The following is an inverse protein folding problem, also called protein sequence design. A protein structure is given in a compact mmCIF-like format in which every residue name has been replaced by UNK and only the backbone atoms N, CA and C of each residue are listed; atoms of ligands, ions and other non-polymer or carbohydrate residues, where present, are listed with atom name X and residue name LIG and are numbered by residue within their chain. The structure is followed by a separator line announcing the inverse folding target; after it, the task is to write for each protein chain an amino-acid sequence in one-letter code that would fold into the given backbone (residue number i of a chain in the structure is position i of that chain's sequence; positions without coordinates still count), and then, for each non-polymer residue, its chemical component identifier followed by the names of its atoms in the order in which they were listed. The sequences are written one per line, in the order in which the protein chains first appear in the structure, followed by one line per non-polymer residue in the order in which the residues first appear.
data_IF_805983616930
#
_entry.id   IF_805983616930
#
_cell.length_a   1.000
_cell.length_b   1.000
_cell.length_c   1.000
_cell.angle_alpha   90.00
_cell.angle_beta   90.00
_cell.angle_gamma   90.00
#
_symmetry.space_group_name_H-M   'P 1'
#
loop_
_entity.id
_entity.type
_entity.pdbx_description
1 polymer ?
#
# COMPACT_ATOMS: atom_id res chain seq x y z
N UNK A 1 -21.28 -5.55 -15.52
CA UNK A 1 -19.83 -6.48 -15.75
C UNK A 1 -20.40 -7.78 -15.07
N UNK A 2 -19.86 -8.81 -15.32
CA UNK A 2 -20.69 -10.24 -15.13
C UNK A 2 -20.01 -10.46 -13.51
N UNK A 3 -20.52 -10.85 -12.70
CA UNK A 3 -20.52 -11.42 -11.42
C UNK A 3 -19.06 -12.43 -11.19
N UNK A 4 -17.98 -11.70 -11.08
CA UNK A 4 -16.45 -12.79 -11.63
C UNK A 4 -16.24 -13.38 -9.99
N UNK A 5 -16.53 -14.78 -10.09
CA UNK A 5 -15.64 -15.06 -8.57
C UNK A 5 -14.13 -15.44 -8.75
N UNK A 6 -13.93 -14.43 -7.55
CA UNK A 6 -11.86 -14.59 -7.42
C UNK A 6 -11.02 -16.20 -7.44
N UNK A 7 -10.33 -15.92 -8.22
CA UNK A 7 -9.47 -17.32 -8.12
C UNK A 7 -9.08 -17.53 -6.62
N UNK A 8 -9.22 -18.75 -6.04
CA UNK A 8 -8.56 -19.13 -4.75
C UNK A 8 -7.12 -18.33 -4.66
N UNK A 9 -6.39 -18.44 -5.52
CA UNK A 9 -4.80 -17.49 -5.28
C UNK A 9 -4.79 -16.37 -5.44
N UNK A 10 -5.88 -15.37 -5.76
CA UNK A 10 -5.92 -14.32 -6.16
C UNK A 10 -5.70 -13.04 -5.26
N UNK A 11 -5.87 -13.85 -3.30
CA UNK A 11 -5.01 -12.96 -2.85
C UNK A 11 -3.46 -12.71 -2.26
N UNK A 12 -3.14 -14.14 -2.89
CA UNK A 12 -1.37 -14.04 -2.96
C UNK A 12 -0.98 -13.16 -4.00
N UNK A 13 -1.87 -13.26 -5.01
CA UNK A 13 -1.09 -12.47 -6.45
C UNK A 13 -1.41 -10.94 -5.81
N UNK A 14 -2.72 -10.78 -5.49
CA UNK A 14 -2.96 -9.28 -5.21
C UNK A 14 -1.55 -8.79 -4.34
N UNK A 15 -1.11 -9.85 -3.33
CA UNK A 15 0.15 -8.84 -2.79
C UNK A 15 1.25 -8.89 -3.62
N UNK A 16 1.67 -9.78 -4.27
CA UNK A 16 2.66 -10.30 -5.15
C UNK A 16 2.84 -8.92 -6.28
N UNK A 17 1.38 -8.93 -6.85
CA UNK A 17 1.20 -7.31 -7.80
C UNK A 17 1.74 -6.33 -7.05
N UNK A 18 0.81 -5.65 -5.86
CA UNK A 18 1.15 -4.34 -5.04
C UNK A 18 2.67 -4.09 -4.53
N UNK A 19 3.48 -5.28 -4.29
CA UNK A 19 4.63 -5.04 -3.82
C UNK A 19 5.95 -4.87 -5.61
N UNK A 20 5.17 -6.12 -6.37
CA UNK A 20 6.17 -4.84 -7.60
C UNK A 20 5.93 -3.76 -7.96
N UNK A 21 4.45 -3.50 -8.01
CA UNK A 21 4.00 -1.75 -8.25
C UNK A 21 4.38 -0.88 -7.70
N UNK A 22 4.55 -1.09 -6.63
CA UNK A 22 5.58 -0.32 -5.73
C UNK A 22 6.81 -0.13 -6.01
N UNK A 23 7.47 -1.15 -6.41
CA UNK A 23 8.65 -1.67 -6.48
C UNK A 23 8.96 -1.15 -8.29
N UNK A 24 8.23 -0.71 -8.84
CA UNK A 24 8.32 -0.34 -10.12
C UNK A 24 8.40 1.18 -9.96
N UNK A 25 7.09 1.75 -9.27
CA UNK A 25 6.63 3.17 -9.15
C UNK A 25 8.16 3.76 -8.60
N UNK A 26 8.55 3.59 -7.65
CA UNK A 26 9.76 3.59 -6.77
C UNK A 26 10.92 4.13 -8.16
N UNK A 27 11.40 2.89 -8.43
CA UNK A 27 12.43 2.90 -9.29
C UNK A 27 12.36 3.50 -10.70
N UNK A 28 11.09 3.61 -11.38
CA UNK A 28 11.06 4.61 -12.21
C UNK A 28 10.90 6.18 -11.84
N UNK A 29 10.71 6.32 -10.47
CA UNK A 29 10.99 7.46 -10.05
C UNK A 29 12.18 8.25 -9.61
N UNK A 30 13.70 7.27 -9.82
CA UNK A 30 14.92 7.17 -9.64
C UNK A 30 15.18 6.77 -7.81
N UNK A 31 14.13 6.27 -7.43
CA UNK A 31 14.74 5.61 -5.96
C UNK A 31 15.74 4.37 -6.33
N UNK A 32 16.49 4.00 -6.14
CA UNK A 32 17.21 2.38 -5.66
C UNK A 32 16.60 1.57 -4.50
N UNK A 33 15.91 0.37 -5.07
CA UNK A 33 14.93 -0.11 -4.27
C UNK A 33 14.89 -1.55 -4.71
N UNK A 34 14.89 -2.34 -3.72
CA UNK A 34 14.85 -4.25 -3.21
C UNK A 34 13.99 -4.57 -3.05
N UNK A 35 13.48 -5.83 -2.96
CA UNK A 35 12.38 -6.42 -2.43
C UNK A 35 13.59 -7.59 -1.52
N UNK A 36 12.77 -7.28 -0.12
CA UNK A 36 13.34 -8.21 0.33
C UNK A 36 12.67 -9.14 1.49
N UNK A 37 12.76 -10.54 1.87
CA UNK A 37 12.78 -11.14 2.31
C UNK A 37 12.88 -11.09 4.04
N UNK A 38 11.86 -10.22 4.40
CA UNK A 38 12.17 -10.39 6.13
C UNK A 38 10.83 -9.99 6.82
N UNK A 39 10.40 -10.09 7.90
CA UNK A 39 9.36 -9.72 8.37
C UNK A 39 9.31 -8.82 8.93
N UNK A 40 7.77 -8.31 8.50
CA UNK A 40 7.75 -7.04 8.71
C UNK A 40 8.02 -5.72 7.60
N UNK A 41 8.80 -6.39 7.00
CA UNK A 41 9.46 -5.11 5.73
C UNK A 41 10.00 -5.55 4.45
N UNK A 42 8.86 -5.53 3.42
CA UNK A 42 8.65 -5.77 2.22
C UNK A 42 9.38 -5.71 1.12
N UNK A 43 9.95 -4.13 1.35
CA UNK A 43 10.75 -3.46 0.54
C UNK A 43 11.86 -2.70 1.06
N UNK A 44 12.92 -2.08 0.66
CA UNK A 44 13.98 -0.84 0.85
C UNK A 44 13.79 -0.13 -0.24
N UNK A 45 13.96 1.17 -0.06
CA UNK A 45 14.12 1.78 -1.10
C UNK A 45 14.39 3.34 -0.59
N UNK A 46 15.66 3.76 -1.27
CA UNK A 46 16.50 5.26 -1.10
C UNK A 46 16.69 6.28 -2.11
N UNK A 47 16.15 7.45 -2.05
CA UNK A 47 16.21 8.34 -2.34
C UNK A 47 17.86 8.52 -2.85
N UNK A 48 18.06 8.93 -3.98
CA UNK A 48 19.55 9.81 -4.18
C UNK A 48 20.11 10.60 -3.26
N UNK A 49 20.97 10.60 -2.59
CA UNK A 49 21.10 11.98 -1.95
C UNK A 49 20.75 11.61 -0.55
N UNK A 50 19.60 10.96 -0.12
CA UNK A 50 19.09 10.70 1.51
C UNK A 50 20.19 9.61 2.19
N UNK A 51 20.41 10.21 3.19
CA UNK A 51 21.44 9.12 4.18
C UNK A 51 20.50 8.38 4.50
N UNK A 52 18.90 8.25 4.89
CA UNK A 52 18.25 7.27 5.44
C UNK A 52 17.08 5.93 4.60
N UNK A 53 17.56 5.17 4.72
CA UNK A 53 16.67 4.49 3.36
C UNK A 53 14.91 4.21 3.86
N UNK A 54 14.29 4.03 3.26
CA UNK A 54 12.78 3.86 3.85
C UNK A 54 12.81 2.32 3.60
N UNK A 55 11.90 1.62 4.91
CA UNK A 55 11.46 0.39 4.94
C UNK A 55 10.42 0.32 4.72
N UNK A 56 9.41 -0.57 3.64
CA UNK A 56 8.49 -0.25 3.18
C UNK A 56 7.78 -1.28 3.48
N UNK A 57 6.28 -1.76 4.31
CA UNK A 57 5.13 -2.81 4.46
C UNK A 57 4.59 -2.69 3.24
N UNK A 58 4.02 -3.63 2.73
CA UNK A 58 3.18 -2.87 1.53
C UNK A 58 1.44 -3.65 1.96
N UNK A 59 0.52 -3.27 1.61
CA UNK A 59 -0.12 -3.77 2.21
C UNK A 59 -1.66 -3.21 1.22
N UNK A 60 -2.12 -4.72 0.35
CA UNK A 60 -2.76 -4.45 -0.14
C UNK A 60 -4.48 -4.92 -0.07
N UNK A 61 -5.49 -4.62 -1.23
CA UNK A 61 -7.32 -4.55 -0.98
C UNK A 61 -7.41 -4.83 -2.43
N UNK A 62 -7.84 -6.02 -2.89
CA UNK A 62 -8.79 -5.64 -4.41
C UNK A 62 -10.23 -5.55 -3.96
N UNK A 63 -10.96 -4.67 -4.21
CA UNK A 63 -12.27 -4.73 -4.08
C UNK A 63 -13.27 -5.12 -5.37
N UNK A 64 -14.71 -5.38 -4.86
CA UNK A 64 -15.45 -5.87 -5.75
C UNK A 64 -16.09 -4.58 -5.85
N UNK A 65 -17.05 -4.73 -6.70
CA UNK A 65 -18.11 -3.58 -7.09
C UNK A 65 -18.93 -3.22 -5.65
N UNK A 66 -19.35 -1.85 -5.56
CA UNK A 66 -19.96 -1.77 -4.18
C UNK A 66 -19.71 -1.62 -3.33
N UNK A 67 -17.80 -2.06 -2.90
CA UNK A 67 -17.11 -2.46 -1.68
C UNK A 67 -15.87 -1.11 -1.65
N UNK A 68 -15.92 -0.39 -2.70
CA UNK A 68 -14.56 0.60 -3.41
C UNK A 68 -14.43 1.36 -1.76
N UNK A 69 -15.64 1.70 -0.83
CA UNK A 69 -14.94 3.03 0.03
C UNK A 69 -14.80 1.92 1.45
N UNK A 70 -14.86 1.00 1.56
CA UNK A 70 -14.45 0.54 2.63
C UNK A 70 -12.97 0.32 2.53
N UNK A 71 -12.60 0.36 4.12
CA UNK A 71 -11.34 0.45 5.13
C UNK A 71 -10.62 -0.70 4.48
N UNK A 72 -9.22 -0.14 4.52
CA UNK A 72 -8.33 -1.33 4.63
C UNK A 72 -7.82 -1.54 6.13
N UNK A 73 -7.62 -2.88 6.58
CA UNK A 73 -7.34 -2.69 8.16
C UNK A 73 -5.99 -3.32 8.34
N UNK A 74 -4.94 -3.30 8.66
CA UNK A 74 -3.52 -3.08 9.43
C UNK A 74 -3.57 -3.62 10.88
N UNK A 75 -3.32 -4.90 10.68
CA UNK A 75 -3.02 -5.17 12.75
C UNK A 75 -1.95 -4.58 13.23
N UNK A 76 -2.04 -4.07 14.44
CA UNK A 76 -0.92 -3.31 15.31
C UNK A 76 0.31 -3.73 15.25
N UNK A 77 0.46 -5.57 15.42
CA UNK A 77 1.43 -6.13 15.59
C UNK A 77 2.15 -5.97 13.96
N UNK A 78 1.95 -5.58 12.87
CA UNK A 78 2.09 -4.74 11.84
C UNK A 78 3.37 -3.67 11.75
N UNK A 79 2.71 -2.37 12.74
CA UNK A 79 3.74 -1.69 13.01
C UNK A 79 4.87 -2.02 13.82
N UNK A 80 5.00 -2.64 15.04
CA UNK A 80 5.87 -3.08 16.22
C UNK A 80 7.11 -3.84 15.15
N UNK A 81 6.48 -4.50 13.59
CA UNK A 81 7.40 -5.67 12.94
C UNK A 81 8.02 -4.87 12.15
N UNK A 82 7.76 -4.27 11.74
CA UNK A 82 7.99 -2.38 10.11
C UNK A 82 9.17 -2.24 11.25
N UNK A 83 8.71 -1.81 12.83
CA UNK A 83 10.15 -0.52 13.20
C UNK A 83 11.28 -1.77 13.97
N UNK A 84 11.35 -2.83 14.10
CA UNK A 84 11.64 -4.10 14.29
C UNK A 84 12.61 -4.41 13.69
N UNK A 85 12.05 -4.44 12.39
CA UNK A 85 13.32 -4.77 10.82
C UNK A 85 13.43 -3.44 10.59
N UNK A 86 13.13 -2.09 10.88
CA UNK A 86 13.71 -0.84 10.21
C UNK A 86 14.68 -0.46 11.01
N UNK A 87 14.53 -0.74 12.40
CA UNK A 87 15.67 -0.35 13.70
C UNK A 87 16.56 -1.39 12.90
N UNK A 88 16.65 -2.88 13.07
CA UNK A 88 17.43 -3.61 12.30
C UNK A 88 18.40 -3.45 11.31
N UNK A 89 18.53 -2.66 10.07
CA UNK A 89 18.77 -2.14 9.01
C UNK A 89 19.33 -0.82 8.80
N UNK A 90 18.62 0.25 9.71
CA UNK A 90 18.27 1.49 9.62
C UNK A 90 17.85 2.34 8.56
N UNK A 91 16.20 1.98 8.49
CA UNK A 91 15.47 2.15 7.99
C UNK A 91 14.63 3.17 8.60
N UNK A 92 14.02 4.10 7.80
CA UNK A 92 12.75 4.96 8.25
C UNK A 92 11.45 3.97 8.12
N UNK A 93 10.37 4.14 8.84
CA UNK A 93 9.47 2.62 8.43
C UNK A 93 8.33 3.74 7.55
N UNK A 94 7.87 2.93 6.97
CA UNK A 94 7.02 3.34 5.33
C UNK A 94 5.86 2.02 5.46
N UNK A 95 4.91 3.11 5.04
CA UNK A 95 3.45 1.61 4.37
C UNK A 95 3.34 2.10 3.13
N UNK A 96 3.15 1.50 2.06
CA UNK A 96 2.51 1.39 0.91
C UNK A 96 1.09 0.70 1.18
N UNK A 97 0.21 1.22 0.54
CA UNK A 97 -0.90 1.01 0.77
C UNK A 97 -1.77 0.60 -1.07
N UNK A 98 -2.26 -0.44 -1.38
CA UNK A 98 -2.42 -0.69 -2.57
C UNK A 98 -3.96 -1.12 -2.69
N UNK A 99 -5.04 -0.17 -3.18
CA UNK A 99 -6.35 -0.98 -3.21
C UNK A 99 -6.52 -0.53 -4.89
N UNK A 100 -7.02 -1.40 -5.12
CA UNK A 100 -7.83 -1.84 -6.31
C UNK A 100 -9.40 -1.78 -6.07
N UNK A 101 -10.00 -0.88 -6.57
CA UNK A 101 -11.37 -0.44 -6.70
C UNK A 101 -12.11 -0.58 -7.43
N UNK A 102 -12.08 -1.87 -8.40
CA UNK A 102 -12.82 -2.34 -9.50
C UNK A 102 -12.05 -1.49 -10.52
N UNK A 103 -12.31 -0.55 -10.74
CA UNK A 103 -12.25 0.62 -12.14
C UNK A 103 -10.87 1.04 -11.52
N UNK A 104 -10.07 1.26 -10.90
CA UNK A 104 -9.20 2.35 -10.44
C UNK A 104 -8.33 1.39 -9.35
N UNK A 105 -6.82 1.53 -9.63
CA UNK A 105 -5.98 1.14 -8.88
C UNK A 105 -5.52 2.21 -8.03
N UNK A 106 -5.56 2.62 -6.72
CA UNK A 106 -4.95 3.67 -6.13
C UNK A 106 -3.42 3.34 -5.32
N UNK A 107 -2.55 3.80 -4.90
CA UNK A 107 -1.94 3.51 -4.32
C UNK A 107 -1.18 4.41 -3.37
N UNK A 108 -0.93 4.97 -2.43
CA UNK A 108 -0.48 5.95 -1.23
C UNK A 108 1.14 5.26 -0.45
N UNK A 109 1.74 5.86 -0.83
CA UNK A 109 2.98 5.53 0.17
C UNK A 109 2.93 6.68 1.16
N UNK A 110 3.36 6.66 2.67
CA UNK A 110 3.65 7.09 3.59
C UNK A 110 4.49 6.86 5.30
N UNK A 111 4.82 7.61 5.35
CA UNK A 111 5.57 7.03 7.07
C UNK A 111 4.58 6.76 7.99
N UNK A 112 4.99 5.50 8.37
CA UNK A 112 4.16 4.89 9.51
C UNK A 112 3.90 5.74 10.45
N UNK A 113 4.62 6.63 11.11
CA UNK A 113 4.06 7.95 11.75
C UNK A 113 2.88 8.56 11.26
N UNK A 114 2.89 8.74 10.02
CA UNK A 114 1.90 9.98 9.55
C UNK A 114 0.38 9.04 9.18
N UNK A 115 0.59 7.69 9.04
CA UNK A 115 -0.60 6.49 8.68
C UNK A 115 -1.31 6.65 10.73
N UNK A 116 -0.64 6.60 11.33
CA UNK A 116 -1.23 6.61 12.73
C UNK A 116 -1.67 7.95 12.81
N UNK A 117 -1.20 8.93 12.85
CA UNK A 117 -1.62 10.31 12.89
C UNK A 117 -2.88 10.44 11.76
N UNK A 118 -3.21 9.86 10.69
CA UNK A 118 -4.48 10.37 10.06
C UNK A 118 -5.73 9.16 10.33
N UNK A 119 -4.92 7.85 11.06
CA UNK A 119 -5.54 6.61 11.11
C UNK A 119 -5.07 6.30 12.36
N UNK A 120 -5.12 6.72 12.96
CA UNK A 120 -4.59 6.32 14.77
C UNK A 120 -5.10 4.81 15.01
N UNK A 121 -3.94 3.84 15.98
CA UNK A 121 -3.96 2.52 15.84
C UNK A 121 -5.53 2.50 16.94
N UNK A 122 -6.36 1.76 17.19
CA UNK A 122 -7.27 0.90 17.86
C UNK A 122 -6.85 -0.37 18.76
N UNK A 123 -7.62 -0.77 19.19
CA UNK A 123 -7.24 -1.87 20.15
C UNK A 123 -6.57 -3.01 19.06
N UNK A 124 -6.63 -3.51 17.81
CA UNK A 124 -6.29 -4.61 17.18
C UNK A 124 -5.80 -3.79 15.86
N UNK A 125 -6.15 -3.05 15.29
CA UNK A 125 -6.24 -2.33 14.39
C UNK A 125 -5.85 -0.85 13.69
N UNK A 126 -5.68 -0.34 12.88
CA UNK A 126 -5.39 0.84 12.11
C UNK A 126 -6.16 0.44 10.91
N UNK A 127 -7.09 1.18 10.60
CA UNK A 127 -8.09 1.45 9.29
C UNK A 127 -8.02 2.51 8.47
N UNK A 128 -7.28 1.83 7.51
CA UNK A 128 -7.08 2.84 6.26
C UNK A 128 -8.34 3.08 5.39
N UNK A 129 -8.91 4.49 5.50
CA UNK A 129 -10.16 4.61 5.38
C UNK A 129 -10.34 5.12 4.18
N UNK A 130 -11.40 4.63 2.97
CA UNK A 130 -11.44 4.59 1.48
C UNK A 130 -12.86 5.72 1.12
N UNK A 131 -13.36 5.92 2.36
CA UNK A 131 -14.73 6.74 1.59
C UNK A 131 -14.30 8.09 1.00
N UNK A 132 -15.21 8.71 0.29
CA UNK A 132 -14.81 9.74 -0.62
C UNK A 132 -14.39 11.15 -0.04
N UNK A 133 -14.55 11.20 1.19
CA UNK A 133 -13.95 12.63 1.98
C UNK A 133 -13.15 11.65 2.86
N UNK A 134 -12.41 10.73 2.66
CA UNK A 134 -11.08 10.15 3.08
C UNK A 134 -10.21 10.24 2.68
N UNK A 135 -10.50 10.08 0.65
CA UNK A 135 -9.54 9.83 -0.47
C UNK A 135 -9.41 11.45 -0.87
N UNK A 136 -10.69 12.32 -0.48
CA UNK A 136 -10.21 13.90 -0.66
C UNK A 136 -9.01 14.57 0.29
N UNK A 137 -9.34 14.01 1.46
CA UNK A 137 -7.96 14.31 2.68
C UNK A 137 -6.64 14.08 2.06
N UNK A 138 -6.51 12.66 1.89
CA UNK A 138 -5.07 11.90 1.42
C UNK A 138 -4.69 13.05 -0.44
N UNK A 139 -5.71 13.13 -1.39
CA UNK A 139 -5.56 13.85 -2.21
C UNK A 139 -4.66 15.28 -2.00
N UNK A 140 -5.27 15.86 -1.01
CA UNK A 140 -4.58 17.02 -0.29
C UNK A 140 -3.33 17.28 0.84
N UNK A 141 -3.14 16.33 1.08
CA UNK A 141 -2.17 15.46 1.54
C UNK A 141 -0.96 15.41 1.07
N UNK A 142 0.17 16.88 1.22
CA UNK A 142 1.26 16.60 0.28
C UNK A 142 2.31 15.67 1.11
N UNK A 143 2.80 15.43 2.29
CA UNK A 143 4.09 14.17 2.58
C UNK A 143 3.44 12.61 2.45
N UNK A 144 1.91 12.97 1.41
CA UNK A 144 1.58 11.53 1.30
C UNK A 144 2.16 11.08 -0.28
N UNK A 145 3.03 10.45 -0.58
CA UNK A 145 2.98 10.33 -2.47
C UNK A 145 1.75 9.01 -2.78
N UNK A 146 1.60 10.04 -3.79
CA UNK A 146 0.08 8.99 -4.52
C UNK A 146 0.35 8.91 -5.54
N UNK A 147 -0.35 7.68 -6.19
CA UNK A 147 -0.62 7.98 -7.82
C UNK A 147 -1.67 6.68 -7.74
N UNK A 148 -2.52 6.81 -9.02
CA UNK A 148 -4.10 5.31 -9.60
C UNK A 148 -3.64 5.90 -11.10
N UNK A 149 -4.15 4.67 -11.34
CA UNK A 149 -4.54 4.58 -12.53
C UNK A 149 -5.59 3.68 -13.11
N UNK A 150 -6.75 3.80 -14.07
CA UNK A 150 -7.81 3.44 -14.95
C UNK A 150 -7.79 2.28 -15.27
N UNK A 151 -8.66 1.04 -14.60
CA UNK A 151 -8.12 -0.62 -15.21
C UNK A 151 -9.74 -0.72 -15.64
N UNK A 152 -9.91 -0.23 -16.71
CA UNK A 152 -11.71 -0.22 -17.68
C UNK A 152 -10.98 -1.34 -18.78
N UNK A 153 -11.82 -2.72 -18.12
CA UNK A 153 -12.07 -3.12 -19.52
C UNK A 153 -13.31 -3.62 -20.33
N UNK A 154 -12.96 -3.24 -21.98
CA UNK A 154 -14.51 -3.31 -22.43
C UNK A 154 -14.96 -4.30 -22.99
N UNK A 155 -14.48 -5.16 -23.05
CA UNK A 155 -14.28 -6.98 -23.46
C UNK A 155 -13.90 -7.88 -22.21
N UNK A 156 -14.66 -8.61 -22.09
CA UNK A 156 -14.51 -9.91 -21.06
C UNK A 156 -14.60 -11.14 -22.11
N UNK A 157 -13.71 -12.38 -22.62
CA UNK A 157 -13.61 -13.72 -22.54
C UNK A 157 -14.67 -14.39 -21.75
N UNK A 158 -15.30 -14.45 -21.96
CA UNK A 158 -17.10 -15.62 -20.90
C UNK A 158 -16.69 -17.07 -22.26
#
# INVERSE_FOLDING_TARGET
MPDVSKSSRHSKITGDFAEHLILYWLSKHGLECARVDHVGMDLIARRAGDPTPMGISVKSRSRNPGTEGTYLSIPNDNFQKLEAACSAFGCEPFFAIVVDEADRISAYILSASLLQELNPQRERVSSWKMSPSWKLKYEADERIIKFSFVTKTKQWWL
#
